data_IF_215377450949
#
_entry.id   IF_215377450949
#
_cell.length_a   1.000
_cell.length_b   1.000
_cell.length_c   1.000
_cell.angle_alpha   90.00
_cell.angle_beta   90.00
_cell.angle_gamma   90.00
#
_symmetry.space_group_name_H-M   'P 1'
#
loop_
_entity.id
_entity.type
_entity.pdbx_description
1 polymer ?
#
# COMPACT_ATOMS: atom_id res chain seq x y z
N UNK A 1 -36.21 -11.29 3.71
CA UNK A 1 -36.40 -10.01 3.01
C UNK A 1 -35.36 -9.55 3.32
N UNK A 2 -33.93 -10.07 2.57
CA UNK A 2 -32.70 -9.15 3.00
C UNK A 2 -32.88 -7.95 2.69
N UNK A 3 -32.76 -6.76 3.54
CA UNK A 3 -32.35 -5.40 3.34
C UNK A 3 -31.17 -5.06 2.66
N UNK A 4 -31.74 -5.02 1.49
CA UNK A 4 -30.03 -4.13 0.55
C UNK A 4 -29.68 -2.91 1.59
N UNK A 5 -28.69 -3.43 1.66
CA UNK A 5 -27.15 -2.38 2.51
C UNK A 5 -26.89 -1.39 1.37
N UNK A 6 -27.61 -0.35 1.40
CA UNK A 6 -27.34 0.90 0.95
C UNK A 6 -26.05 0.99 0.91
N UNK A 7 -25.33 1.31 0.05
CA UNK A 7 -24.00 1.57 0.58
C UNK A 7 -23.42 2.77 0.91
N UNK A 8 -23.41 2.83 2.17
CA UNK A 8 -22.61 3.69 2.97
C UNK A 8 -22.05 5.19 2.18
N UNK A 9 -22.62 6.38 2.10
CA UNK A 9 -21.82 7.36 0.71
C UNK A 9 -20.55 7.74 1.46
N UNK A 10 -19.90 6.46 0.73
CA UNK A 10 -18.20 6.18 0.78
C UNK A 10 -17.75 7.98 0.86
N UNK A 11 -17.50 8.53 1.81
CA UNK A 11 -16.63 9.93 2.02
C UNK A 11 -15.08 9.98 2.49
N UNK A 12 -14.61 11.57 2.13
CA UNK A 12 -13.42 11.49 2.32
C UNK A 12 -13.49 11.42 4.18
N UNK A 13 -12.18 11.12 4.48
CA UNK A 13 -12.05 10.89 5.76
C UNK A 13 -10.48 11.03 5.90
N UNK A 14 -9.95 11.09 6.99
CA UNK A 14 -8.52 10.69 7.35
C UNK A 14 -8.46 10.52 9.11
N UNK A 15 -6.92 10.07 8.85
CA UNK A 15 -6.35 9.62 10.38
C UNK A 15 -5.27 9.65 10.63
N UNK A 16 -4.64 9.52 11.78
CA UNK A 16 -3.09 9.86 12.10
C UNK A 16 -2.77 8.44 12.83
N UNK A 17 -1.83 7.52 12.39
CA UNK A 17 -0.75 6.66 12.72
C UNK A 17 -0.02 7.36 13.23
N UNK A 18 0.95 6.15 14.42
CA UNK A 18 1.69 6.21 15.04
C UNK A 18 2.41 4.88 14.73
N UNK A 19 3.97 4.93 14.42
CA UNK A 19 4.45 3.79 14.05
C UNK A 19 5.86 3.36 14.55
N UNK A 20 5.71 2.34 15.40
CA UNK A 20 6.56 2.45 16.14
C UNK A 20 8.21 1.95 15.56
N UNK A 21 8.96 1.88 16.26
CA UNK A 21 10.34 0.93 16.04
C UNK A 21 9.83 -0.44 16.84
N UNK A 22 11.27 -0.95 16.00
CA UNK A 22 11.68 -0.81 15.30
C UNK A 22 11.64 -0.31 13.20
N UNK A 23 12.63 0.56 13.10
CA UNK A 23 12.05 0.46 11.14
C UNK A 23 11.02 1.23 10.72
N UNK A 24 10.76 2.42 11.69
CA UNK A 24 9.52 3.04 11.57
C UNK A 24 9.50 3.81 10.27
N UNK A 25 10.61 4.28 9.69
CA UNK A 25 10.55 4.79 8.58
C UNK A 25 10.57 3.94 7.26
N UNK A 26 11.04 2.85 7.49
CA UNK A 26 10.98 1.94 6.30
C UNK A 26 8.71 1.79 6.26
N UNK A 27 8.57 1.15 7.24
CA UNK A 27 7.53 1.00 7.64
C UNK A 27 6.35 1.65 6.92
N UNK A 28 6.56 3.15 7.35
CA UNK A 28 6.20 4.54 7.21
C UNK A 28 6.50 4.88 5.30
N UNK A 29 7.26 4.54 4.58
CA UNK A 29 7.60 4.48 3.71
C UNK A 29 6.40 3.14 2.40
N UNK A 30 6.55 2.45 3.39
CA UNK A 30 5.63 1.38 2.34
C UNK A 30 4.02 1.69 2.66
N UNK A 31 3.69 1.94 3.66
CA UNK A 31 2.53 2.23 4.59
C UNK A 31 1.98 3.53 3.08
N UNK A 32 2.76 4.57 3.16
CA UNK A 32 2.76 5.86 2.15
C UNK A 32 2.93 5.68 1.08
N UNK A 33 3.80 4.74 0.45
CA UNK A 33 3.19 4.03 -1.12
C UNK A 33 2.24 3.07 -1.32
N UNK A 34 1.64 2.55 -0.39
CA UNK A 34 0.71 1.26 -0.59
C UNK A 34 -0.81 2.50 -0.42
N UNK A 35 -0.84 3.22 -0.02
CA UNK A 35 -1.78 4.54 0.22
C UNK A 35 -1.77 5.23 -1.23
N UNK A 36 -0.47 6.15 -1.48
CA UNK A 36 -0.53 6.86 -2.72
C UNK A 36 -1.32 6.04 -3.91
N UNK A 37 -0.32 4.19 -4.03
CA UNK A 37 -1.22 3.57 -5.18
C UNK A 37 -2.98 3.40 -5.03
N UNK A 38 -3.40 3.39 -3.65
CA UNK A 38 -5.02 3.54 -3.41
C UNK A 38 -5.19 4.83 -3.61
N UNK A 39 -4.49 6.19 -3.49
CA UNK A 39 -5.61 6.92 -3.77
C UNK A 39 -5.26 8.10 -2.57
N UNK A 40 -4.68 7.85 -1.75
CA UNK A 40 -4.72 8.11 -0.30
C UNK A 40 -3.32 9.16 -0.44
N UNK A 41 -3.44 10.34 0.24
CA UNK A 41 -2.23 11.58 0.53
C UNK A 41 -1.92 11.43 1.97
N UNK A 42 -0.70 10.66 2.20
CA UNK A 42 0.11 10.56 3.03
C UNK A 42 1.09 11.79 3.57
N UNK A 43 1.11 12.17 4.80
CA UNK A 43 1.76 13.64 5.61
C UNK A 43 2.70 13.33 6.64
N UNK A 44 4.16 12.86 6.33
CA UNK A 44 4.70 12.55 7.59
C UNK A 44 4.51 13.84 8.74
N UNK A 45 4.45 13.50 10.17
CA UNK A 45 4.41 14.45 11.02
C UNK A 45 5.52 14.56 11.67
N UNK A 46 6.07 15.81 12.40
CA UNK A 46 7.28 15.77 13.18
C UNK A 46 6.78 15.00 14.33
N UNK A 47 7.67 14.30 15.15
CA UNK A 47 7.18 13.49 16.25
C UNK A 47 8.12 13.52 17.32
N UNK A 48 8.42 14.56 18.68
CA UNK A 48 9.59 14.26 19.45
C UNK A 48 9.47 13.14 20.26
N UNK A 49 8.95 11.70 19.98
CA UNK A 49 8.87 10.79 20.27
C UNK A 49 9.02 9.49 19.34
N UNK A 50 10.15 8.65 19.77
CA UNK A 50 11.21 7.60 19.27
C UNK A 50 9.80 7.00 18.33
N UNK A 51 9.82 7.29 16.82
CA UNK A 51 9.38 6.43 15.71
C UNK A 51 8.51 7.63 14.71
N UNK A 52 7.74 7.21 13.68
CA UNK A 52 6.86 7.94 13.11
C UNK A 52 5.60 8.45 12.56
N UNK A 53 5.01 9.49 12.99
CA UNK A 53 3.79 9.78 12.97
C UNK A 53 3.52 10.24 11.39
N UNK A 54 2.31 9.69 10.79
CA UNK A 54 1.67 9.86 9.72
C UNK A 54 0.51 10.48 9.53
N UNK A 55 -0.33 11.29 9.14
CA UNK A 55 -1.43 11.62 8.88
C UNK A 55 -2.04 11.15 7.39
N UNK A 56 -2.91 10.17 7.29
CA UNK A 56 -3.04 9.90 5.65
C UNK A 56 -4.68 10.36 5.85
N UNK A 57 -4.87 10.74 4.92
CA UNK A 57 -6.03 11.24 3.64
C UNK A 57 -6.44 10.20 2.96
N UNK A 58 -8.22 9.84 2.66
CA UNK A 58 -8.68 9.09 1.60
C UNK A 58 -10.13 9.09 1.32
N UNK A 59 -10.66 8.72 0.64
CA UNK A 59 -11.90 7.97 1.45
C UNK A 59 -11.81 6.86 1.92
N UNK A 60 -13.12 6.73 2.59
CA UNK A 60 -13.24 5.56 3.54
C UNK A 60 -13.00 3.87 3.22
N UNK A 61 -13.22 3.87 2.08
CA UNK A 61 -12.81 2.82 1.51
C UNK A 61 -11.36 2.53 1.15
N UNK A 62 -10.50 3.59 0.25
CA UNK A 62 -9.69 3.94 0.09
C UNK A 62 -9.15 3.47 1.46
N UNK A 63 -8.88 4.29 2.52
CA UNK A 63 -8.53 4.19 3.72
C UNK A 63 -8.33 2.77 4.02
N UNK A 64 -9.50 1.96 4.54
CA UNK A 64 -9.70 0.31 5.00
C UNK A 64 -8.59 -0.44 3.86
N UNK A 65 -9.22 -0.41 2.86
CA UNK A 65 -7.81 -1.17 1.80
C UNK A 65 -6.79 -1.05 2.19
N UNK A 66 -6.10 -0.18 2.21
CA UNK A 66 -4.18 0.45 2.48
C UNK A 66 -4.39 -0.44 4.03
N UNK A 67 -5.03 -0.12 4.95
CA UNK A 67 -4.94 -0.89 5.83
C UNK A 67 -4.45 -1.74 5.82
N UNK A 68 -5.76 -2.75 5.38
CA UNK A 68 -5.92 -4.43 5.14
C UNK A 68 -4.41 -4.98 4.25
N UNK A 69 -4.21 -4.14 3.14
CA UNK A 69 -3.00 -4.22 2.83
C UNK A 69 -1.78 -4.08 3.17
N UNK A 70 -1.88 -3.02 3.98
CA UNK A 70 -0.55 -2.51 4.73
C UNK A 70 -0.40 -3.74 5.55
N UNK A 71 -1.52 -3.91 6.51
CA UNK A 71 -0.99 -5.12 7.87
C UNK A 71 -0.53 -6.77 7.12
N UNK A 72 -1.29 -6.76 5.84
CA UNK A 72 -0.82 -8.55 5.10
C UNK A 72 0.78 -7.94 4.85
N UNK A 73 0.58 -7.32 4.35
CA UNK A 73 2.15 -6.83 3.27
C UNK A 73 3.55 -6.46 4.75
N UNK A 74 3.02 -6.17 5.77
CA UNK A 74 4.09 -6.19 6.73
C UNK A 74 4.25 -8.00 7.64
N UNK A 75 3.22 -8.14 7.51
CA UNK A 75 3.36 -9.80 8.34
C UNK A 75 4.39 -10.59 7.47
N UNK A 76 4.43 -10.67 5.92
CA UNK A 76 5.19 -11.63 4.72
C UNK A 76 6.40 -10.74 4.84
N UNK A 77 6.68 -9.16 5.29
CA UNK A 77 7.96 -8.64 5.06
C UNK A 77 8.39 -9.22 6.06
N UNK A 78 8.09 -9.12 7.59
CA UNK A 78 8.82 -10.01 9.09
C UNK A 78 8.66 -11.11 8.47
N UNK A 79 8.50 -12.16 7.85
CA UNK A 79 8.51 -13.76 7.52
C UNK A 79 9.66 -13.53 6.57
N UNK A 80 9.57 -13.17 5.62
CA UNK A 80 10.70 -12.87 4.45
C UNK A 80 12.08 -12.20 5.19
N UNK A 81 12.24 -11.46 6.18
CA UNK A 81 13.02 -10.84 6.78
C UNK A 81 13.70 -11.73 7.76
N UNK A 82 13.02 -12.84 8.46
CA UNK A 82 13.64 -13.80 9.65
C UNK A 82 13.61 -15.15 8.87
N UNK A 83 13.24 -15.28 7.68
CA UNK A 83 14.27 -16.55 6.70
C UNK A 83 14.97 -15.98 6.18
N UNK A 84 15.68 -14.09 5.73
CA UNK A 84 16.73 -14.02 5.21
C UNK A 84 18.21 -14.17 5.88
N UNK A 85 19.23 -14.59 5.09
CA UNK A 85 20.39 -14.73 6.04
C UNK A 85 21.29 -13.34 5.26
N UNK A 86 21.85 -13.07 6.46
CA UNK A 86 22.76 -12.10 5.94
C UNK A 86 24.35 -12.34 5.86
N UNK A 87 24.62 -12.19 4.55
CA UNK A 87 25.64 -12.28 4.30
C UNK A 87 27.29 -12.23 5.00
N UNK A 88 28.23 -13.21 5.14
CA UNK A 88 29.19 -13.06 6.00
C UNK A 88 29.97 -12.39 6.09
N UNK A 89 29.85 -11.68 4.80
CA UNK A 89 30.93 -10.33 4.20
C UNK A 89 30.41 -8.91 4.29
N UNK A 90 29.22 -9.26 4.91
CA UNK A 90 28.36 -7.74 5.56
C UNK A 90 29.05 -7.17 6.40
N UNK A 91 29.86 -6.37 6.59
CA UNK A 91 29.69 -4.98 7.79
C UNK A 91 29.04 -5.26 8.43
N UNK A 92 27.91 -4.93 8.41
CA UNK A 92 26.79 -4.21 9.31
C UNK A 92 25.46 -5.13 8.98
N UNK A 93 24.89 -6.29 9.64
CA UNK A 93 23.42 -6.80 9.52
C UNK A 93 22.59 -6.01 9.77
N UNK A 94 22.60 -4.43 10.19
CA UNK A 94 21.81 -3.79 10.83
C UNK A 94 21.49 -3.11 9.73
N UNK A 95 22.41 -2.25 8.53
CA UNK A 95 22.39 -1.83 7.41
C UNK A 95 21.93 -2.77 6.01
N UNK A 96 22.24 -4.16 5.96
CA UNK A 96 21.57 -5.01 5.46
C UNK A 96 20.06 -5.17 5.64
N UNK A 97 19.93 -5.12 6.57
CA UNK A 97 18.01 -5.97 7.20
C UNK A 97 17.42 -4.40 6.26
N UNK A 98 17.83 -3.19 7.11
CA UNK A 98 17.20 -1.96 6.98
C UNK A 98 17.15 -1.82 5.03
N UNK A 99 18.23 -2.04 4.22
CA UNK A 99 18.33 -2.05 2.68
C UNK A 99 17.51 -2.99 2.00
N UNK A 100 17.20 -4.32 3.04
CA UNK A 100 16.39 -5.61 2.32
C UNK A 100 15.28 -5.49 2.71
N UNK A 101 14.69 -4.29 3.73
CA UNK A 101 13.46 -4.03 3.90
C UNK A 101 12.72 -2.71 3.18
N UNK A 102 13.71 -2.25 2.60
CA UNK A 102 13.45 -0.93 1.56
C UNK A 102 13.03 -1.86 0.13
N UNK A 103 14.16 -2.85 0.16
CA UNK A 103 13.73 -3.41 -0.98
C UNK A 103 12.65 -3.88 -1.42
N UNK A 104 12.02 -4.72 -0.40
CA UNK A 104 11.06 -5.34 -0.52
C UNK A 104 9.96 -4.36 -0.47
N UNK A 105 9.56 -3.80 0.70
CA UNK A 105 8.79 -2.55 -0.03
C UNK A 105 9.13 -1.84 -1.37
N UNK A 106 9.78 -1.64 -1.97
CA UNK A 106 10.21 -0.81 -2.94
C UNK A 106 9.48 -1.76 -4.21
N UNK A 107 9.57 -3.58 -4.21
CA UNK A 107 8.82 -4.11 -5.25
C UNK A 107 7.12 -4.15 -4.47
N UNK A 108 6.68 -4.22 -3.80
CA UNK A 108 5.32 -4.19 -3.75
C UNK A 108 4.58 -2.90 -3.82
N UNK A 109 5.31 -2.01 -3.66
CA UNK A 109 4.77 -0.42 -3.87
C UNK A 109 4.52 -0.69 -5.44
N UNK A 110 5.37 -0.97 -6.08
CA UNK A 110 5.52 -0.93 -7.23
C UNK A 110 4.81 -1.69 -8.13
N UNK A 111 4.05 -3.14 -7.76
CA UNK A 111 3.35 -4.37 -8.11
C UNK A 111 1.75 -3.21 -7.48
N UNK A 112 1.48 -3.56 -6.57
CA UNK A 112 0.40 -2.19 -6.61
C UNK A 112 -0.47 -1.46 -7.02
N UNK A 113 0.99 -0.76 -7.48
CA UNK A 113 0.67 0.46 -8.80
C UNK A 113 0.66 -0.08 -10.02
N UNK A 114 1.31 -1.19 -9.95
CA UNK A 114 0.65 -1.39 -11.68
C UNK A 114 -0.20 -2.24 -11.70
N UNK A 115 -0.99 -2.93 -10.60
CA UNK A 115 -2.31 -3.83 -10.52
C UNK A 115 -3.52 -2.79 -10.77
N UNK A 116 -3.27 -1.61 -10.10
CA UNK A 116 -4.13 -0.18 -9.73
C UNK A 116 -4.58 -0.09 -10.93
N UNK A 117 -3.17 0.43 -11.74
CA UNK A 117 -3.19 1.17 -13.09
C UNK A 117 -3.73 0.09 -14.65
N UNK A 118 -3.46 -1.28 -14.07
CA UNK A 118 -3.89 -2.02 -15.02
C UNK A 118 -5.70 -1.94 -14.83
N UNK A 119 -6.15 -2.08 -13.61
CA UNK A 119 -7.24 -2.17 -13.15
C UNK A 119 -8.33 -0.96 -13.92
N UNK A 120 -7.45 0.23 -13.38
CA UNK A 120 -7.95 1.53 -14.23
C UNK A 120 -7.99 1.23 -15.51
N UNK A 121 -7.44 0.89 -16.58
CA UNK A 121 -6.95 0.95 -17.90
C UNK A 121 -8.51 -0.49 -18.17
N UNK A 122 -8.34 -1.00 -18.02
CA UNK A 122 -9.45 -2.40 -18.06
C UNK A 122 -11.06 -1.40 -17.81
N UNK A 123 -11.20 -0.52 -16.80
CA UNK A 123 -12.32 -0.22 -16.71
C UNK A 123 -13.09 1.20 -17.86
N UNK A 124 -11.38 2.15 -18.30
CA UNK A 124 -11.72 2.72 -18.80
C UNK A 124 -11.95 2.30 -20.77
N UNK A 125 -11.90 0.84 -20.91
CA UNK A 125 -11.51 0.11 -22.28
C UNK A 125 -12.75 0.82 -23.41
N UNK A 126 -12.34 0.30 -24.54
CA UNK A 126 -13.24 1.17 -25.67
C UNK A 126 -15.17 0.57 -25.61
N UNK A 127 -15.28 -0.17 -24.95
CA UNK A 127 -16.77 -0.06 -24.64
C UNK A 127 -17.45 0.45 -23.89
N UNK A 128 -16.52 0.96 -23.00
CA UNK A 128 -16.66 1.71 -21.67
C UNK A 128 -17.58 3.23 -21.60
N UNK A 129 -18.78 4.00 -22.67
CA UNK A 129 -19.31 4.98 -22.18
C UNK A 129 -19.21 5.47 -20.40
N UNK A 130 -19.37 4.35 -19.93
CA UNK A 130 -19.19 4.01 -18.23
C UNK A 130 -17.75 4.43 -17.79
N UNK A 131 -17.10 3.81 -18.84
CA UNK A 131 -15.79 3.80 -18.24
C UNK A 131 -14.94 5.67 -18.26
N UNK A 132 -14.93 6.25 -19.06
CA UNK A 132 -14.87 7.95 -19.11
C UNK A 132 -15.71 8.52 -18.04
N UNK A 133 -16.61 8.13 -17.40
CA UNK A 133 -17.56 8.28 -15.97
C UNK A 133 -16.79 7.81 -14.74
N UNK A 134 -16.17 6.90 -15.01
CA UNK A 134 -15.48 6.42 -13.47
C UNK A 134 -13.96 6.82 -13.61
N UNK A 135 -13.60 6.85 -14.65
CA UNK A 135 -12.05 8.07 -14.40
C UNK A 135 -12.15 9.09 -13.78
N UNK A 136 -13.27 9.99 -14.37
CA UNK A 136 -13.37 11.23 -13.56
C UNK A 136 -13.78 11.23 -12.72
N UNK A 137 -14.99 10.08 -11.70
CA UNK A 137 -15.36 10.00 -10.67
C UNK A 137 -13.79 9.79 -9.71
N UNK A 138 -12.79 8.77 -10.13
CA UNK A 138 -11.56 8.71 -9.50
C UNK A 138 -10.51 9.94 -9.88
N UNK A 139 -10.71 10.59 -10.59
CA UNK A 139 -9.71 12.21 -10.67
C UNK A 139 -10.48 12.77 -9.85
N UNK A 140 -11.52 12.92 -9.45
CA UNK A 140 -12.39 14.24 -8.48
C UNK A 140 -12.10 13.71 -7.16
N UNK A 141 -11.87 12.14 -6.93
CA UNK A 141 -11.90 11.77 -5.48
C UNK A 141 -10.49 11.84 -4.95
N UNK A 142 -9.47 12.03 -5.72
CA UNK A 142 -8.20 12.00 -5.83
C UNK A 142 -7.59 13.81 -5.90
N UNK A 143 -8.62 14.76 -6.50
CA UNK A 143 -8.36 15.90 -6.20
C UNK A 143 -8.62 16.25 -4.93
N UNK A 144 -10.11 15.51 -4.56
CA UNK A 144 -10.03 16.51 -3.05
C UNK A 144 -9.94 16.11 -1.19
N UNK A 145 -9.17 14.42 -1.96
CA UNK A 145 -8.23 13.91 -1.51
C UNK A 145 -7.16 15.25 -0.94
N UNK A 146 -6.72 15.45 -1.99
CA UNK A 146 -5.00 16.25 -2.17
C UNK A 146 -5.99 17.51 -1.20
N UNK A 147 -6.59 18.32 -2.20
CA UNK A 147 -7.10 19.91 -1.34
C UNK A 147 -7.04 19.61 0.44
N UNK A 148 -7.57 18.57 0.74
CA UNK A 148 -7.76 18.18 2.21
C UNK A 148 -6.74 18.17 3.14
N UNK A 149 -6.07 17.51 2.49
CA UNK A 149 -4.44 17.19 2.86
C UNK A 149 -4.09 18.88 2.52
N UNK A 150 -3.78 19.56 1.54
CA UNK A 150 -3.52 20.90 1.73
C UNK A 150 -3.70 21.89 2.23
N UNK A 151 -4.86 21.96 2.38
CA UNK A 151 -5.75 22.53 3.61
C UNK A 151 -5.48 22.67 5.21
N UNK A 152 -5.23 21.08 5.60
CA UNK A 152 -4.46 20.32 6.68
C UNK A 152 -2.66 20.80 6.66
N UNK A 153 -2.31 21.16 5.56
CA UNK A 153 -0.79 21.40 5.70
C UNK A 153 -0.30 21.97 4.59
N UNK A 154 -0.56 23.38 4.48
CA UNK A 154 -0.06 23.91 3.53
C UNK A 154 1.62 24.26 2.83
N UNK A 155 1.89 24.25 3.97
CA UNK A 155 3.86 23.93 3.63
C UNK A 155 3.77 22.26 3.78
N UNK A 156 4.46 21.64 2.88
CA UNK A 156 4.53 20.16 2.66
C UNK A 156 6.32 19.75 1.89
N UNK A 157 6.84 19.25 1.97
CA UNK A 157 8.33 18.59 1.53
C UNK A 157 8.41 17.39 0.96
N UNK A 158 8.84 16.73 -0.07
CA UNK A 158 8.44 15.86 -0.51
C UNK A 158 9.77 14.71 0.39
N UNK A 159 9.37 13.99 1.14
CA UNK A 159 10.47 13.13 1.85
C UNK A 159 10.70 11.85 1.28
N UNK A 160 12.25 11.96 0.93
CA UNK A 160 13.37 10.77 0.33
C UNK A 160 13.74 10.12 0.98
N UNK A 161 13.58 8.95 0.55
CA UNK A 161 14.10 7.80 1.42
C UNK A 161 15.26 6.83 0.52
N UNK A 162 16.73 7.75 1.36
CA UNK A 162 17.98 7.08 0.94
C UNK A 162 18.07 5.98 2.28
N UNK A 163 18.69 4.55 1.52
CA UNK A 163 19.84 4.09 2.35
C UNK A 163 21.03 3.49 1.78
N UNK A 164 22.25 3.09 2.20
CA UNK A 164 22.85 2.69 2.05
C UNK A 164 22.83 1.12 2.47
N UNK A 165 23.31 0.35 1.67
CA UNK A 165 23.09 -1.58 2.27
C UNK A 165 23.18 -2.33 0.89
N UNK A 166 23.75 -3.03 1.14
CA UNK A 166 23.70 -4.38 0.01
C UNK A 166 22.56 -5.32 0.46
N UNK A 167 21.67 -5.45 1.38
CA UNK A 167 20.24 -6.47 1.34
C UNK A 167 19.15 -5.76 0.14
N UNK A 168 19.62 -5.04 -0.63
CA UNK A 168 18.34 -4.69 -1.45
C UNK A 168 17.45 -5.37 -2.43
N UNK A 169 18.94 -5.93 -3.16
CA UNK A 169 18.04 -6.51 -4.00
C UNK A 169 17.56 -8.30 -3.42
N UNK A 170 17.96 -8.67 -2.81
CA UNK A 170 17.58 -9.95 -1.89
C UNK A 170 15.65 -9.07 -1.72
N UNK A 171 15.92 -7.95 -1.04
CA UNK A 171 14.72 -8.03 -0.25
C UNK A 171 13.63 -7.06 -1.39
N UNK A 172 14.23 -6.86 -2.35
CA UNK A 172 13.04 -6.43 -3.90
C UNK A 172 12.86 -7.72 -4.38
N UNK A 173 13.75 -8.87 -4.78
CA UNK A 173 13.20 -10.46 -4.99
C UNK A 173 12.07 -10.82 -4.20
N UNK A 174 12.36 -11.04 -2.71
CA UNK A 174 11.43 -11.19 -2.02
C UNK A 174 9.51 -10.80 -1.85
N UNK A 175 10.00 -9.28 -2.46
CA UNK A 175 9.09 -8.31 -2.23
C UNK A 175 8.09 -8.60 -3.86
N UNK A 176 8.86 -9.07 -4.37
CA UNK A 176 8.03 -9.53 -6.16
C UNK A 176 7.49 -11.08 -5.54
N UNK A 177 7.55 -12.01 -5.14
CA UNK A 177 7.06 -12.89 -4.36
C UNK A 177 5.86 -12.59 -3.36
N UNK A 178 5.65 -11.57 -2.98
CA UNK A 178 4.20 -11.36 -1.52
C UNK A 178 2.82 -11.07 -2.06
N UNK A 179 2.45 -11.90 -1.77
CA UNK A 179 0.83 -11.63 -1.88
C UNK A 179 0.28 -10.21 -1.49
N UNK A 180 -0.11 -9.82 -2.51
CA UNK A 180 -0.85 -8.72 -2.98
C UNK A 180 -2.21 -8.26 -2.76
N UNK A 181 -2.92 -9.56 -3.02
CA UNK A 181 -4.30 -10.28 -3.00
C UNK A 181 -4.57 -10.60 -4.98
N UNK A 182 -4.07 -10.09 -5.47
CA UNK A 182 -4.35 -10.33 -6.67
C UNK A 182 -4.34 -11.67 -7.18
N UNK A 183 -4.23 -12.92 -6.14
CA UNK A 183 -4.61 -14.42 -6.88
C UNK A 183 -5.26 -14.70 -6.60
N UNK A 184 -6.11 -14.18 -5.05
CA UNK A 184 -7.12 -15.06 -5.10
C UNK A 184 -8.69 -15.18 -5.72
N UNK A 185 -8.62 -14.26 -6.72
CA UNK A 185 -10.01 -13.99 -7.64
C UNK A 185 -10.16 -15.35 -8.58
N UNK A 186 -8.95 -15.89 -8.80
CA UNK A 186 -8.83 -16.66 -10.04
C UNK A 186 -8.67 -17.79 -9.59
N UNK A 187 -9.02 -18.39 -8.65
CA UNK A 187 -9.11 -19.59 -7.66
C UNK A 187 -10.65 -20.31 -7.31
N UNK A 188 -11.44 -19.55 -7.06
CA UNK A 188 -13.24 -19.42 -6.95
C UNK A 188 -13.62 -20.08 -7.82
N UNK A 189 -13.34 -20.35 -9.19
CA UNK A 189 -13.99 -21.08 -9.97
C UNK A 189 -13.46 -22.20 -10.20
N UNK A 190 -13.90 -23.40 -9.81
CA UNK A 190 -13.81 -24.80 -9.58
C UNK A 190 -14.04 -25.55 -8.65
N UNK A 191 -15.12 -25.69 -8.29
CA UNK A 191 -15.47 -27.11 -7.44
C UNK A 191 -17.13 -26.92 -7.37
N UNK A 192 -17.22 -27.36 -9.00
CA UNK A 192 -18.34 -28.72 -8.87
C UNK A 192 -19.02 -29.72 -7.80
N UNK A 193 -19.90 -29.23 -7.35
CA UNK A 193 -20.20 -30.58 -6.65
C UNK A 193 -20.49 -31.68 -7.44
N UNK A 194 -20.11 -32.61 -7.76
CA UNK A 194 -20.85 -33.44 -8.47
C UNK A 194 -21.49 -34.20 -7.26
N UNK A 195 -23.09 -34.22 -7.37
CA UNK A 195 -24.00 -35.01 -6.67
C UNK A 195 -23.99 -36.20 -7.30
N UNK A 196 -23.31 -37.63 -6.44
CA UNK A 196 -23.95 -38.98 -6.33
C UNK A 196 -24.78 -39.40 -6.19
N UNK A 197 -25.85 -40.15 -7.25
CA UNK A 197 -27.13 -40.87 -7.26
C UNK A 197 -26.71 -41.70 -6.40
#
# INVERSE_FOLDING_TARGET
LLAADRPETDRPANRILDIDNPWARVKAHLLCGLGSALRCQCILLATPQPGTRIHVFGYASDLERTDVLYASVLIQMWHGLAGAQVPAWCRSARAWRRSWLLGFATAVISRVRAAEHAAACRATGPEAAAGSRTALVLADRSHVVRAEAERAYPLTRTARVTYSGSGYRDGYAEGQRADIGTGRVTRGRGRALTRAS
#
